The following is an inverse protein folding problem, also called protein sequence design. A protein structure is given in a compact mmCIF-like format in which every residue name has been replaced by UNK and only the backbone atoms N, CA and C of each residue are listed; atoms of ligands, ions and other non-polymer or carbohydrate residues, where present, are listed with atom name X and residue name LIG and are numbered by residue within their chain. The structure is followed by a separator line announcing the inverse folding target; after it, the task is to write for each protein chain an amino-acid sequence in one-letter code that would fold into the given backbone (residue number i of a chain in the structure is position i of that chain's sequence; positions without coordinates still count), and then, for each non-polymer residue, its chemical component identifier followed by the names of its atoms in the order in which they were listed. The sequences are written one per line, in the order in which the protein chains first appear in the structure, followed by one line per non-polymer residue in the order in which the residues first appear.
data_IF_975526974298
#
_entry.id   IF_975526974298
#
_cell.length_a   1.000
_cell.length_b   1.000
_cell.length_c   1.000
_cell.angle_alpha   90.00
_cell.angle_beta   90.00
_cell.angle_gamma   90.00
#
_symmetry.space_group_name_H-M   'P 1'
#
loop_
_entity.id
_entity.type
_entity.pdbx_description
1 polymer ?
#
# COMPACT_ATOMS: atom_id res chain seq x y z
N UNK A 1 2.26 -12.47 -8.85
CA UNK A 1 3.54 -11.24 -9.50
C UNK A 1 4.91 -11.89 -9.34
N UNK A 2 5.42 -11.96 -10.58
CA UNK A 2 6.75 -12.16 -10.80
C UNK A 2 8.00 -10.97 -10.25
N UNK A 3 8.83 -11.08 -10.41
CA UNK A 3 9.99 -9.86 -9.83
C UNK A 3 9.92 -8.85 -11.02
N UNK A 4 9.43 -9.56 -12.13
CA UNK A 4 10.05 -8.49 -13.10
C UNK A 4 8.71 -7.13 -13.41
N UNK A 5 7.86 -8.07 -13.55
CA UNK A 5 6.11 -7.55 -12.81
C UNK A 5 6.39 -6.40 -11.74
N UNK A 6 6.75 -6.89 -10.95
CA UNK A 6 7.02 -6.04 -9.58
C UNK A 6 7.84 -4.90 -9.52
N UNK A 7 8.63 -4.75 -10.52
CA UNK A 7 10.01 -3.88 -11.07
C UNK A 7 9.24 -2.81 -11.80
N UNK A 8 8.92 -3.25 -13.03
CA UNK A 8 7.92 -2.63 -13.89
C UNK A 8 6.68 -1.58 -12.81
N UNK A 9 6.03 -2.19 -12.38
CA UNK A 9 4.65 -1.83 -11.44
C UNK A 9 5.39 -0.45 -10.69
N UNK A 10 6.48 -0.75 -9.80
CA UNK A 10 7.09 0.17 -8.90
C UNK A 10 8.02 1.27 -9.44
N UNK A 11 8.06 1.21 -10.58
CA UNK A 11 8.75 2.41 -11.71
C UNK A 11 8.06 3.10 -12.11
N UNK A 12 6.33 2.29 -12.34
CA UNK A 12 5.38 3.27 -12.78
C UNK A 12 4.71 3.91 -11.76
N UNK A 13 4.39 3.80 -10.45
CA UNK A 13 4.60 4.63 -9.18
C UNK A 13 5.14 5.81 -9.11
N UNK A 14 6.51 6.04 -9.50
CA UNK A 14 6.85 7.35 -9.67
C UNK A 14 7.76 7.89 -8.30
N UNK A 15 7.73 6.80 -7.21
CA UNK A 15 7.93 7.27 -5.90
C UNK A 15 9.33 7.84 -5.43
N UNK A 16 9.49 8.21 -4.27
CA UNK A 16 10.91 8.61 -3.88
C UNK A 16 11.78 7.03 -3.53
N UNK A 17 12.75 7.27 -3.59
CA UNK A 17 13.87 5.87 -3.16
C UNK A 17 13.31 5.40 -1.80
N UNK A 18 13.13 6.95 -0.56
CA UNK A 18 13.15 6.47 1.14
C UNK A 18 11.31 6.29 1.12
N UNK A 19 10.96 5.79 0.15
CA UNK A 19 9.02 5.67 0.42
C UNK A 19 9.27 4.23 1.16
N UNK A 20 8.25 4.30 2.40
CA UNK A 20 8.15 3.09 2.87
C UNK A 20 7.31 2.47 2.32
N UNK A 21 7.90 0.29 2.16
CA UNK A 21 7.41 -0.35 1.84
C UNK A 21 7.01 -1.51 2.98
N UNK A 22 5.27 -0.98 2.97
CA UNK A 22 4.45 -1.84 4.17
C UNK A 22 3.80 -3.25 3.11
N UNK A 23 4.01 -4.31 4.18
CA UNK A 23 3.85 -5.50 3.82
C UNK A 23 2.30 -5.91 4.08
N UNK A 24 1.45 -6.14 3.19
CA UNK A 24 0.24 -6.00 3.95
C UNK A 24 -0.29 -7.87 5.18
N UNK A 25 -0.82 -7.49 6.00
CA UNK A 25 -1.14 -9.33 6.29
C UNK A 25 -1.87 -9.87 6.08
N UNK A 26 -1.54 -11.41 5.53
CA UNK A 26 -2.45 -12.42 4.96
C UNK A 26 -3.59 -12.62 5.54
N UNK A 27 -5.05 -12.70 5.21
CA UNK A 27 -6.12 -12.70 5.83
C UNK A 27 -6.02 -14.54 6.35
N UNK A 28 -5.55 -15.17 5.58
CA UNK A 28 -5.71 -16.80 5.28
C UNK A 28 -4.87 -17.15 6.59
N UNK A 29 -4.09 -16.46 7.33
CA UNK A 29 -3.09 -17.19 8.45
C UNK A 29 -1.88 -18.05 7.42
N UNK A 30 -1.51 -18.02 6.46
CA UNK A 30 -0.42 -18.81 5.90
C UNK A 30 0.83 -17.90 5.93
N UNK A 31 1.80 -18.93 6.53
CA UNK A 31 2.91 -18.30 6.38
C UNK A 31 4.14 -18.01 5.69
N UNK A 32 3.56 -17.98 4.28
CA UNK A 32 3.81 -16.83 3.05
C UNK A 32 2.53 -16.86 1.94
N UNK A 33 2.19 -15.96 1.45
CA UNK A 33 1.68 -15.66 0.29
C UNK A 33 2.07 -15.21 -0.55
N UNK A 34 2.18 -15.20 -2.43
CA UNK A 34 2.35 -14.82 -3.22
C UNK A 34 1.84 -13.22 -3.16
N UNK A 35 2.80 -12.51 -3.59
CA UNK A 35 2.26 -11.37 -3.90
C UNK A 35 1.25 -11.06 -5.14
N UNK A 36 0.15 -10.69 -5.17
CA UNK A 36 -0.89 -9.77 -5.70
C UNK A 36 -0.98 -8.89 -6.66
N UNK A 37 -1.05 -8.09 -5.68
CA UNK A 37 -1.34 -6.21 -6.04
C UNK A 37 -0.36 -5.52 -5.51
N UNK A 38 0.02 -3.69 -5.92
CA UNK A 38 0.46 -3.08 -4.53
C UNK A 38 -0.11 -1.84 -5.25
N UNK A 39 0.00 -0.89 -4.53
CA UNK A 39 -0.76 0.83 -4.32
C UNK A 39 0.45 1.34 -3.44
N UNK A 40 0.09 2.60 -4.34
CA UNK A 40 1.07 3.68 -3.27
C UNK A 40 -0.18 4.83 -2.70
N UNK A 41 -0.29 4.67 -1.72
CA UNK A 41 -1.16 5.53 -0.84
C UNK A 41 -0.27 5.93 0.45
N UNK A 42 -1.27 6.50 1.70
CA UNK A 42 -0.67 6.89 2.76
C UNK A 42 -0.55 6.20 4.18
N UNK A 43 0.04 5.77 4.81
CA UNK A 43 0.64 5.35 6.05
C UNK A 43 0.41 6.24 6.85
N UNK A 44 -0.25 5.68 7.87
CA UNK A 44 0.61 6.41 9.54
C UNK A 44 0.76 4.96 10.51
N UNK A 45 1.91 4.86 10.90
CA UNK A 45 2.61 4.05 11.46
C UNK A 45 1.95 4.31 13.23
N UNK A 46 1.55 3.44 13.85
CA UNK A 46 1.32 3.26 15.07
C UNK A 46 2.45 2.55 15.96
N UNK A 47 3.42 1.58 15.25
CA UNK A 47 4.25 1.24 16.01
C UNK A 47 5.11 1.13 15.19
N UNK A 48 6.29 0.62 15.33
CA UNK A 48 7.59 -0.48 14.48
C UNK A 48 6.95 -1.44 13.65
N UNK A 49 5.43 -1.99 13.92
CA UNK A 49 5.04 -2.98 13.31
C UNK A 49 3.90 -2.84 13.07
N UNK A 50 3.27 -2.12 12.46
CA UNK A 50 2.09 -1.59 12.76
C UNK A 50 0.92 -0.31 12.42
N UNK A 51 0.64 0.04 11.38
CA UNK A 51 -0.33 1.31 10.94
C UNK A 51 -1.67 1.06 10.13
N UNK A 52 -2.10 2.36 9.82
CA UNK A 52 -2.85 2.58 9.13
C UNK A 52 -2.91 2.30 7.37
N UNK A 53 -3.74 1.98 6.92
CA UNK A 53 -3.19 2.54 5.42
C UNK A 53 -4.49 3.70 5.18
N UNK A 54 -4.30 4.28 4.12
CA UNK A 54 -5.12 5.16 3.89
C UNK A 54 -4.81 6.04 2.21
N UNK A 55 -6.49 5.98 1.66
CA UNK A 55 -6.41 6.38 0.16
C UNK A 55 -5.88 7.99 0.09
N UNK A 56 -4.47 8.08 -0.76
CA UNK A 56 -4.35 9.30 -1.27
C UNK A 56 -5.74 10.34 -2.08
N UNK A 57 -5.96 11.34 -1.94
CA UNK A 57 -6.90 12.19 -2.87
C UNK A 57 -6.72 11.84 -3.97
N UNK A 58 -6.06 11.49 -4.95
CA UNK A 58 -5.88 10.93 -6.20
C UNK A 58 -7.00 9.35 -6.40
N UNK A 59 -6.68 8.75 -5.40
CA UNK A 59 -7.35 7.30 -5.01
C UNK A 59 -8.81 7.60 -4.70
N UNK A 60 -9.42 8.41 -3.94
CA UNK A 60 -10.77 8.93 -3.71
C UNK A 60 -10.79 9.50 -4.54
N UNK A 61 -10.51 10.67 -5.97
CA UNK A 61 -11.00 11.24 -7.00
C UNK A 61 -11.55 10.49 -8.06
N UNK A 62 -10.33 9.48 -8.29
CA UNK A 62 -10.88 8.43 -8.96
C UNK A 62 -11.99 7.26 -8.37
N UNK A 63 -12.37 6.79 -7.32
CA UNK A 63 -13.06 5.86 -6.87
C UNK A 63 -13.81 6.68 -5.86
N UNK A 64 -14.82 7.94 -6.47
CA UNK A 64 -15.50 8.31 -5.05
C UNK A 64 -17.00 7.58 -4.59
N UNK A 65 -17.26 6.35 -5.10
CA UNK A 65 -18.08 5.63 -4.50
C UNK A 65 -17.93 4.95 -3.20
N UNK A 66 -16.62 4.86 -2.59
CA UNK A 66 -15.78 4.23 -2.02
C UNK A 66 -16.43 5.32 -0.33
N UNK A 67 -16.09 4.64 0.52
CA UNK A 67 -16.40 5.30 1.70
C UNK A 67 -14.50 5.07 2.31
N UNK A 68 -13.66 6.03 1.63
CA UNK A 68 -12.62 6.08 2.39
C UNK A 68 -12.53 7.49 3.55
N UNK A 69 -11.96 6.89 4.67
CA UNK A 69 -11.80 8.10 6.09
C UNK A 69 -10.64 9.17 5.11
N UNK A 70 -10.84 10.36 5.90
CA UNK A 70 -9.27 11.50 5.66
C UNK A 70 -8.32 10.90 6.28
N UNK A 71 -7.13 10.79 5.33
CA UNK A 71 -5.76 10.52 6.18
C UNK A 71 -5.81 11.37 7.12
N UNK A 72 -5.10 11.03 8.52
CA UNK A 72 -4.98 11.98 9.77
C UNK A 72 -3.74 12.43 9.22
N UNK A 73 -2.94 14.27 9.72
CA UNK A 73 -2.38 14.84 9.78
C UNK A 73 -0.92 13.91 10.07
N UNK A 74 0.38 13.95 9.39
CA UNK A 74 1.76 13.22 9.37
C UNK A 74 1.07 11.58 8.72
N UNK A 75 0.72 11.36 8.16
CA UNK A 75 0.67 10.12 7.67
C UNK A 75 2.18 10.73 6.12
N UNK A 76 2.38 9.65 6.04
CA UNK A 76 3.61 9.41 5.08
C UNK A 76 3.40 8.93 3.68
N UNK A 77 3.63 9.07 2.74
CA UNK A 77 3.67 8.17 1.18
C UNK A 77 4.33 6.76 1.92
N UNK A 78 3.83 5.64 0.80
CA UNK A 78 3.45 4.23 1.17
C UNK A 78 3.42 3.45 0.12
N UNK A 79 4.27 2.69 0.25
CA UNK A 79 3.90 1.34 -1.46
C UNK A 79 3.09 0.17 -0.17
N UNK A 80 2.12 0.02 -0.82
CA UNK A 80 1.48 -1.34 0.54
C UNK A 80 1.82 -2.63 -0.98
N UNK A 81 2.03 -3.58 -0.32
CA UNK A 81 2.01 -4.94 -1.14
C UNK A 81 1.36 -5.92 -0.15
N UNK A 82 -0.18 -6.00 -1.05
CA UNK A 82 -0.74 -7.01 -0.77
C UNK A 82 -0.66 -8.57 -1.30
N UNK A 83 -0.34 -9.31 -0.22
CA UNK A 83 -0.64 -10.89 -0.46
C UNK A 83 -2.00 -11.22 -1.80
N UNK A 84 -1.53 -12.03 -2.28
CA UNK A 84 -3.26 -13.07 -2.32
C UNK A 84 -3.79 -13.64 -1.70
N UNK A 85 -4.84 -13.21 -1.29
CA UNK A 85 -5.94 -13.87 -0.04
C UNK A 85 -6.65 -14.75 -0.82
#
# INVERSE_FOLDING_TARGET
MTLAELRAELDALNLPDDTIVVLAKDAEGNGFSPLSVMDGALYEAHSSFSGDWYATDQMRAQNPENDWDQAPNGTVPAVFLWPTN
#
